data_IF_814744349183
#
_entry.id   IF_814744349183
#
_cell.length_a   1.000
_cell.length_b   1.000
_cell.length_c   1.000
_cell.angle_alpha   90.00
_cell.angle_beta   90.00
_cell.angle_gamma   90.00
#
_symmetry.space_group_name_H-M   'P 1'
#
loop_
_entity.id
_entity.type
_entity.pdbx_description
1 polymer ?
2 non-polymer ?
3 water ?
#
# COMPACT_ATOMS: atom_id res chain seq x y z
N UNK A 22 -18.44 -16.97 -17.74
CA UNK A 22 -17.92 -16.28 -16.53
C UNK A 22 -18.97 -16.24 -15.42
N UNK A 23 -18.52 -16.30 -14.16
CA UNK A 23 -19.41 -16.24 -13.01
C UNK A 23 -19.92 -14.82 -12.80
N UNK A 24 -21.13 -14.70 -12.26
CA UNK A 24 -21.72 -13.39 -11.92
C UNK A 24 -20.79 -12.58 -11.04
N UNK A 25 -20.25 -13.22 -10.01
CA UNK A 25 -19.37 -12.60 -9.02
C UNK A 25 -18.17 -11.92 -9.67
N UNK A 26 -17.57 -12.60 -10.65
CA UNK A 26 -16.34 -12.12 -11.28
C UNK A 26 -16.68 -11.04 -12.30
N UNK A 27 -17.83 -11.20 -12.94
CA UNK A 27 -18.35 -10.24 -13.92
C UNK A 27 -18.54 -8.86 -13.31
N UNK A 28 -18.91 -8.82 -12.04
CA UNK A 28 -19.10 -7.55 -11.31
C UNK A 28 -17.82 -6.74 -11.21
N UNK A 29 -16.67 -7.41 -11.20
CA UNK A 29 -15.40 -6.76 -10.84
C UNK A 29 -14.80 -5.92 -11.97
N UNK A 30 -14.69 -4.59 -11.77
CA UNK A 30 -14.08 -3.72 -12.77
C UNK A 30 -12.68 -4.19 -13.05
N UNK A 31 -12.28 -4.15 -14.32
CA UNK A 31 -10.94 -4.61 -14.69
C UNK A 31 -9.87 -3.91 -13.87
N UNK A 32 -8.79 -4.64 -13.58
CA UNK A 32 -7.63 -4.05 -12.97
C UNK A 32 -7.16 -2.92 -13.87
N UNK A 33 -7.34 -1.68 -13.38
CA UNK A 33 -7.10 -0.49 -14.19
C UNK A 33 -5.66 -0.40 -14.72
N UNK A 34 -4.73 -1.03 -14.01
CA UNK A 34 -3.35 -1.12 -14.47
C UNK A 34 -2.96 -2.56 -14.78
N UNK A 35 -3.97 -3.38 -15.09
CA UNK A 35 -3.75 -4.75 -15.55
C UNK A 35 -3.63 -4.81 -17.06
N UNK A 43 1.49 3.34 -26.21
CA UNK A 43 1.49 4.52 -27.07
C UNK A 43 2.03 5.75 -26.34
N UNK A 44 2.71 6.63 -27.08
CA UNK A 44 3.29 7.85 -26.52
C UNK A 44 3.40 8.95 -27.58
N UNK A 45 3.59 10.19 -27.12
CA UNK A 45 3.78 11.31 -28.03
C UNK A 45 5.17 11.33 -28.65
N UNK A 46 5.54 12.45 -29.29
CA UNK A 46 6.84 12.61 -29.98
C UNK A 46 8.07 12.44 -29.08
N UNK A 47 8.00 12.98 -27.86
CA UNK A 47 9.12 13.00 -26.94
C UNK A 47 9.43 11.60 -26.40
N UNK A 48 10.70 11.33 -26.03
CA UNK A 48 10.98 10.07 -25.34
C UNK A 48 10.09 9.90 -24.11
N UNK A 49 9.59 8.68 -23.92
CA UNK A 49 8.63 8.38 -22.86
C UNK A 49 9.26 8.37 -21.47
N UNK A 50 8.59 9.03 -20.54
CA UNK A 50 8.88 8.91 -19.10
C UNK A 50 7.63 8.32 -18.46
N UNK A 51 7.79 7.13 -17.88
CA UNK A 51 6.68 6.39 -17.30
C UNK A 51 6.60 6.67 -15.82
N UNK A 52 5.79 7.66 -15.44
CA UNK A 52 5.63 8.07 -14.05
C UNK A 52 4.37 7.46 -13.45
N UNK A 53 3.92 6.36 -14.05
CA UNK A 53 2.76 5.63 -13.58
C UNK A 53 3.19 4.39 -12.75
N UNK A 54 4.49 4.31 -12.45
CA UNK A 54 5.08 3.15 -11.80
C UNK A 54 4.93 3.17 -10.28
N UNK A 55 4.43 2.08 -9.72
CA UNK A 55 4.68 1.81 -8.32
C UNK A 55 6.14 1.38 -8.32
N UNK A 56 6.71 1.26 -7.12
CA UNK A 56 7.99 0.57 -6.97
C UNK A 56 9.24 1.31 -7.39
N UNK A 57 10.17 1.49 -6.43
CA UNK A 57 11.52 1.94 -6.69
C UNK A 57 12.18 1.27 -7.90
N UNK A 58 13.21 1.92 -8.40
CA UNK A 58 13.85 1.60 -9.66
C UNK A 58 15.10 0.77 -9.42
N UNK A 59 15.50 0.69 -8.16
CA UNK A 59 16.75 0.07 -7.76
C UNK A 59 16.67 -1.44 -7.76
N UNK A 60 17.84 -2.10 -7.76
CA UNK A 60 17.94 -3.54 -7.70
C UNK A 60 17.74 -4.08 -6.28
N UNK A 61 17.44 -5.37 -6.19
CA UNK A 61 17.47 -6.09 -4.93
C UNK A 61 18.88 -6.08 -4.36
N UNK A 62 19.04 -5.74 -3.07
CA UNK A 62 20.40 -5.74 -2.52
C UNK A 62 21.12 -7.08 -2.76
N UNK A 63 22.40 -7.04 -3.12
CA UNK A 63 23.12 -8.25 -3.54
C UNK A 63 23.09 -9.36 -2.48
N UNK A 64 23.15 -8.97 -1.21
CA UNK A 64 23.09 -9.92 -0.11
C UNK A 64 21.85 -10.79 -0.07
N UNK A 65 20.69 -10.21 -0.41
CA UNK A 65 19.43 -10.96 -0.48
C UNK A 65 19.48 -11.94 -1.64
N UNK A 66 19.92 -11.43 -2.80
CA UNK A 66 20.16 -12.26 -3.98
C UNK A 66 21.10 -13.44 -3.70
N UNK A 67 22.26 -13.18 -3.09
CA UNK A 67 23.23 -14.27 -2.78
C UNK A 67 22.63 -15.37 -1.90
N UNK A 68 21.86 -14.97 -0.90
CA UNK A 68 21.22 -15.93 -0.01
C UNK A 68 20.07 -16.70 -0.65
N UNK A 69 19.34 -16.07 -1.57
CA UNK A 69 18.35 -16.79 -2.38
C UNK A 69 19.05 -17.85 -3.24
N UNK A 70 20.10 -17.46 -3.96
CA UNK A 70 20.88 -18.37 -4.78
C UNK A 70 21.30 -19.62 -3.99
N UNK A 71 21.77 -19.40 -2.77
CA UNK A 71 22.22 -20.48 -1.90
C UNK A 71 21.07 -21.34 -1.41
N UNK A 72 19.96 -20.70 -1.06
CA UNK A 72 18.74 -21.37 -0.59
C UNK A 72 18.13 -22.33 -1.60
N UNK A 73 18.50 -22.21 -2.89
CA UNK A 73 17.90 -23.07 -3.91
C UNK A 73 18.47 -24.48 -3.86
N UNK A 74 19.65 -24.62 -3.26
CA UNK A 74 20.35 -25.90 -3.20
C UNK A 74 19.97 -26.71 -1.95
N UNK A 75 19.09 -26.16 -1.12
CA UNK A 75 18.71 -26.77 0.16
C UNK A 75 17.54 -27.75 -0.03
N UNK A 76 17.74 -29.03 0.34
CA UNK A 76 16.75 -30.08 0.07
C UNK A 76 15.34 -29.72 0.52
N UNK A 77 15.20 -29.23 1.75
CA UNK A 77 13.88 -28.84 2.27
C UNK A 77 13.22 -27.71 1.49
N UNK A 78 14.03 -26.85 0.87
CA UNK A 78 13.50 -25.73 0.09
C UNK A 78 12.88 -26.10 -1.25
N UNK A 79 13.30 -27.24 -1.81
CA UNK A 79 12.82 -27.67 -3.12
C UNK A 79 11.47 -28.37 -3.06
N UNK A 80 11.07 -28.73 -1.84
CA UNK A 80 9.92 -29.59 -1.57
C UNK A 80 8.82 -28.85 -0.79
N UNK A 81 7.59 -29.37 -0.85
CA UNK A 81 6.51 -28.94 0.04
C UNK A 81 7.00 -28.82 1.47
N UNK A 82 6.58 -27.75 2.15
CA UNK A 82 6.91 -27.56 3.57
C UNK A 82 5.65 -27.23 4.37
N UNK A 83 5.85 -26.76 5.59
CA UNK A 83 4.73 -26.37 6.45
C UNK A 83 3.97 -25.22 5.78
N UNK A 84 2.66 -25.40 5.64
CA UNK A 84 1.78 -24.39 5.02
C UNK A 84 2.04 -22.99 5.52
N UNK A 85 2.11 -22.83 6.84
CA UNK A 85 2.18 -21.51 7.46
C UNK A 85 3.58 -20.93 7.62
N UNK A 86 4.59 -21.58 7.04
CA UNK A 86 5.91 -20.97 6.95
C UNK A 86 6.90 -21.51 7.94
N UNK A 87 8.18 -21.26 7.67
CA UNK A 87 9.26 -21.65 8.56
C UNK A 87 9.20 -20.91 9.89
N UNK A 88 9.60 -21.58 10.96
CA UNK A 88 9.73 -20.93 12.26
C UNK A 88 10.65 -19.71 12.21
N UNK A 89 11.76 -19.84 11.50
CA UNK A 89 12.71 -18.75 11.33
C UNK A 89 12.08 -17.53 10.63
N UNK A 90 11.12 -17.77 9.74
CA UNK A 90 10.40 -16.68 9.04
C UNK A 90 9.44 -16.02 10.02
N UNK A 91 8.61 -16.82 10.68
CA UNK A 91 7.69 -16.28 11.71
C UNK A 91 8.46 -15.44 12.75
N UNK A 92 9.65 -15.93 13.11
CA UNK A 92 10.52 -15.27 14.07
C UNK A 92 11.14 -13.98 13.54
N UNK A 93 11.52 -13.97 12.27
CA UNK A 93 12.10 -12.76 11.66
C UNK A 93 11.05 -11.65 11.59
N UNK A 94 9.80 -12.05 11.43
CA UNK A 94 8.66 -11.14 11.42
C UNK A 94 8.44 -10.49 12.79
N UNK A 95 8.35 -11.30 13.85
CA UNK A 95 8.10 -10.74 15.19
C UNK A 95 9.27 -9.89 15.67
N UNK A 96 10.49 -10.32 15.35
CA UNK A 96 11.71 -9.58 15.66
C UNK A 96 11.73 -8.20 14.99
N UNK A 97 11.37 -8.18 13.70
CA UNK A 97 11.27 -6.94 12.93
C UNK A 97 10.27 -6.01 13.60
N UNK A 98 9.04 -6.46 13.80
CA UNK A 98 8.04 -5.64 14.46
C UNK A 98 8.44 -5.15 15.85
N UNK A 99 9.14 -5.99 16.62
CA UNK A 99 9.63 -5.60 17.93
C UNK A 99 10.62 -4.45 17.87
N UNK A 100 11.71 -4.61 17.10
CA UNK A 100 12.72 -3.53 17.05
C UNK A 100 12.28 -2.34 16.20
N UNK A 101 11.36 -2.55 15.26
CA UNK A 101 10.86 -1.44 14.44
C UNK A 101 9.79 -0.62 15.15
N UNK A 102 8.79 -1.29 15.74
CA UNK A 102 7.60 -0.62 16.26
C UNK A 102 7.27 -0.91 17.74
N UNK A 103 8.17 -1.60 18.44
CA UNK A 103 7.95 -2.05 19.83
C UNK A 103 6.61 -2.79 20.00
N UNK A 104 6.28 -3.61 19.00
CA UNK A 104 5.04 -4.39 19.00
C UNK A 104 5.39 -5.84 19.26
N UNK A 105 4.82 -6.39 20.32
CA UNK A 105 5.02 -7.80 20.68
C UNK A 105 3.99 -8.67 19.98
N UNK A 106 4.48 -9.63 19.21
CA UNK A 106 3.61 -10.53 18.47
C UNK A 106 3.91 -11.98 18.77
N UNK A 107 2.86 -12.80 18.81
CA UNK A 107 3.00 -14.25 18.95
C UNK A 107 3.14 -14.92 17.57
N UNK A 108 4.17 -15.75 17.42
CA UNK A 108 4.48 -16.37 16.13
C UNK A 108 3.36 -17.25 15.56
N UNK A 109 2.62 -17.93 16.42
CA UNK A 109 1.54 -18.77 15.95
C UNK A 109 0.25 -17.97 15.79
N UNK A 110 -0.07 -17.16 16.80
CA UNK A 110 -1.39 -16.57 16.90
C UNK A 110 -1.55 -15.31 16.06
N UNK A 111 -0.45 -14.60 15.86
CA UNK A 111 -0.51 -13.21 15.39
C UNK A 111 0.35 -12.91 14.16
N UNK A 112 0.71 -13.95 13.42
CA UNK A 112 1.53 -13.82 12.22
C UNK A 112 1.03 -14.75 11.11
N UNK A 113 0.80 -14.17 9.92
CA UNK A 113 0.42 -14.94 8.73
C UNK A 113 1.24 -14.44 7.55
N UNK A 114 2.04 -15.33 6.97
CA UNK A 114 2.84 -15.02 5.80
C UNK A 114 1.97 -14.88 4.56
N UNK A 115 2.28 -13.89 3.72
CA UNK A 115 1.48 -13.59 2.51
C UNK A 115 2.28 -13.76 1.22
N UNK A 116 1.60 -14.25 0.18
CA UNK A 116 2.21 -14.47 -1.13
C UNK A 116 2.15 -13.17 -1.95
N UNK A 117 2.85 -12.15 -1.46
CA UNK A 117 2.65 -10.77 -1.88
C UNK A 117 1.42 -10.27 -1.16
N UNK A 118 1.46 -9.02 -0.70
CA UNK A 118 0.36 -8.48 0.12
C UNK A 118 -0.95 -8.32 -0.63
N UNK A 119 -0.89 -8.09 -1.94
CA UNK A 119 -2.12 -7.98 -2.73
C UNK A 119 -3.02 -9.20 -2.48
N UNK A 120 -2.41 -10.38 -2.53
CA UNK A 120 -3.15 -11.62 -2.30
C UNK A 120 -3.84 -11.67 -0.94
N UNK A 121 -3.14 -11.21 0.11
CA UNK A 121 -3.71 -11.21 1.46
C UNK A 121 -4.74 -10.12 1.67
N UNK A 122 -4.45 -8.92 1.16
CA UNK A 122 -5.39 -7.80 1.22
C UNK A 122 -6.71 -8.14 0.56
N UNK A 123 -6.66 -8.76 -0.62
CA UNK A 123 -7.93 -9.08 -1.32
C UNK A 123 -8.64 -10.30 -0.68
N UNK A 124 -7.91 -11.10 0.09
CA UNK A 124 -8.47 -12.27 0.78
C UNK A 124 -9.27 -11.93 2.05
N UNK A 125 -8.88 -10.85 2.73
CA UNK A 125 -9.43 -10.50 4.04
C UNK A 125 -10.96 -10.53 4.10
N UNK A 126 -11.66 -9.88 3.15
CA UNK A 126 -13.13 -9.91 3.30
C UNK A 126 -13.72 -11.33 3.25
N UNK A 127 -13.20 -12.16 2.36
CA UNK A 127 -13.67 -13.55 2.24
C UNK A 127 -13.54 -14.26 3.58
N UNK A 128 -12.44 -13.96 4.28
CA UNK A 128 -12.12 -14.54 5.58
C UNK A 128 -12.91 -13.99 6.76
N UNK A 129 -13.36 -12.74 6.68
CA UNK A 129 -13.79 -12.00 7.86
C UNK A 129 -15.26 -11.56 7.83
N UNK A 130 -15.78 -11.25 6.64
CA UNK A 130 -17.14 -10.71 6.53
C UNK A 130 -18.13 -11.70 5.93
N UNK A 131 -19.42 -11.40 6.08
CA UNK A 131 -20.47 -12.22 5.47
C UNK A 131 -21.24 -11.41 4.40
N UNK A 132 -21.89 -12.11 3.44
CA UNK A 132 -22.67 -11.42 2.40
C UNK A 132 -23.50 -10.25 2.93
N UNK A 133 -23.41 -9.09 2.25
CA UNK A 133 -24.17 -7.91 2.64
C UNK A 133 -23.51 -7.02 3.69
N UNK A 134 -22.37 -7.46 4.24
CA UNK A 134 -21.63 -6.66 5.20
C UNK A 134 -21.01 -5.47 4.50
N UNK A 135 -21.04 -4.31 5.15
CA UNK A 135 -20.43 -3.10 4.60
C UNK A 135 -18.95 -3.05 4.90
N UNK A 136 -18.18 -2.60 3.89
CA UNK A 136 -16.75 -2.41 4.05
C UNK A 136 -16.41 -0.98 3.61
N UNK A 137 -15.75 -0.24 4.49
CA UNK A 137 -15.32 1.14 4.19
C UNK A 137 -13.97 1.15 3.49
N UNK A 138 -13.92 1.82 2.34
CA UNK A 138 -12.74 1.91 1.49
C UNK A 138 -12.27 3.37 1.30
N UNK A 139 -10.97 3.65 1.55
CA UNK A 139 -10.48 5.03 1.44
C UNK A 139 -10.70 5.61 0.04
N UNK A 140 -11.28 6.81 0.00
CA UNK A 140 -11.47 7.57 -1.23
C UNK A 140 -10.87 8.95 -1.03
N UNK A 141 -9.72 9.25 -1.68
CA UNK A 141 -9.00 8.44 -2.64
C UNK A 141 -8.14 7.42 -1.95
N UNK A 142 -8.12 6.20 -2.47
CA UNK A 142 -7.39 5.14 -1.83
C UNK A 142 -7.01 4.08 -2.83
N UNK A 143 -6.43 2.99 -2.33
CA UNK A 143 -5.84 1.99 -3.19
C UNK A 143 -6.89 1.20 -3.98
N UNK A 144 -6.49 0.84 -5.20
CA UNK A 144 -7.39 0.30 -6.23
C UNK A 144 -7.86 -1.14 -5.98
N UNK A 145 -7.02 -1.94 -5.35
CA UNK A 145 -7.22 -3.40 -5.30
C UNK A 145 -8.20 -3.93 -4.24
N UNK A 146 -8.55 -3.11 -3.26
CA UNK A 146 -9.42 -3.57 -2.17
C UNK A 146 -10.81 -3.94 -2.67
N UNK A 147 -11.33 -3.18 -3.62
CA UNK A 147 -12.72 -3.32 -4.07
C UNK A 147 -13.01 -4.74 -4.51
N UNK A 148 -12.08 -5.34 -5.25
CA UNK A 148 -12.21 -6.71 -5.75
C UNK A 148 -12.44 -7.70 -4.60
N UNK A 149 -11.63 -7.59 -3.55
CA UNK A 149 -11.75 -8.42 -2.35
C UNK A 149 -13.15 -8.34 -1.73
N UNK A 150 -13.62 -7.13 -1.51
CA UNK A 150 -14.98 -6.94 -0.96
C UNK A 150 -16.03 -7.63 -1.84
N UNK A 151 -15.95 -7.40 -3.15
CA UNK A 151 -16.91 -7.97 -4.11
C UNK A 151 -16.81 -9.48 -4.20
N UNK A 152 -15.60 -10.00 -4.05
CA UNK A 152 -15.38 -11.45 -4.08
C UNK A 152 -16.02 -12.13 -2.87
N UNK A 153 -16.25 -11.36 -1.81
CA UNK A 153 -16.90 -11.85 -0.59
C UNK A 153 -18.37 -11.42 -0.47
N UNK A 154 -18.94 -10.93 -1.56
CA UNK A 154 -20.33 -10.43 -1.60
C UNK A 154 -20.61 -9.31 -0.59
N UNK A 155 -19.57 -8.57 -0.22
CA UNK A 155 -19.73 -7.44 0.69
C UNK A 155 -20.19 -6.22 -0.07
N UNK A 156 -20.52 -5.17 0.67
CA UNK A 156 -20.96 -3.91 0.08
C UNK A 156 -19.92 -2.81 0.34
N UNK A 157 -19.13 -2.48 -0.69
CA UNK A 157 -18.10 -1.45 -0.54
C UNK A 157 -18.73 -0.05 -0.47
N UNK A 158 -18.31 0.70 0.54
CA UNK A 158 -18.76 2.07 0.75
C UNK A 158 -17.54 2.98 0.96
N UNK A 159 -17.51 4.16 0.29
CA UNK A 159 -16.30 5.01 0.37
C UNK A 159 -16.11 5.67 1.72
N UNK A 160 -14.87 5.68 2.19
CA UNK A 160 -14.44 6.48 3.33
C UNK A 160 -13.87 7.77 2.74
N UNK A 161 -14.66 8.84 2.84
CA UNK A 161 -14.31 10.09 2.16
C UNK A 161 -13.20 10.87 2.87
N UNK A 162 -12.05 10.93 2.20
CA UNK A 162 -10.88 11.62 2.72
C UNK A 162 -10.66 12.91 1.94
N UNK A 163 -10.34 13.98 2.65
CA UNK A 163 -10.21 15.30 2.03
C UNK A 163 -8.82 15.88 2.19
N UNK A 164 -8.35 16.63 1.17
CA UNK A 164 -7.04 17.27 1.25
C UNK A 164 -7.08 18.42 2.27
N UNK A 165 -5.91 18.87 2.75
CA UNK A 165 -4.57 18.45 2.38
C UNK A 165 -4.10 17.16 3.04
N UNK A 166 -4.80 16.69 4.06
CA UNK A 166 -4.22 15.68 4.95
C UNK A 166 -4.84 14.29 4.85
N UNK A 167 -6.03 14.20 4.23
CA UNK A 167 -6.67 12.91 3.93
C UNK A 167 -6.75 11.95 5.13
N UNK A 168 -7.21 12.47 6.27
CA UNK A 168 -7.39 11.66 7.47
C UNK A 168 -8.89 11.37 7.65
N UNK A 169 -9.23 10.22 8.27
CA UNK A 169 -10.65 9.91 8.40
C UNK A 169 -11.36 10.90 9.32
N UNK A 170 -12.62 11.18 9.03
CA UNK A 170 -13.45 11.96 9.94
C UNK A 170 -14.66 11.12 10.28
N UNK A 171 -14.55 10.40 11.39
CA UNK A 171 -15.54 9.41 11.76
C UNK A 171 -16.91 10.02 12.06
N UNK A 172 -16.91 11.28 12.48
CA UNK A 172 -18.16 11.99 12.78
C UNK A 172 -18.95 12.31 11.52
N UNK A 173 -18.28 12.29 10.36
CA UNK A 173 -18.92 12.58 9.09
C UNK A 173 -19.41 11.34 8.33
N UNK A 174 -19.00 10.14 8.79
CA UNK A 174 -19.57 8.90 8.24
C UNK A 174 -21.01 8.77 8.74
N UNK A 175 -21.93 8.48 7.82
CA UNK A 175 -23.34 8.31 8.17
C UNK A 175 -23.48 7.28 9.30
N UNK A 176 -24.20 7.66 10.35
CA UNK A 176 -24.35 6.82 11.53
C UNK A 176 -24.85 5.42 11.18
N UNK A 177 -25.71 5.32 10.18
CA UNK A 177 -26.25 4.05 9.71
C UNK A 177 -25.20 3.15 9.07
N UNK A 178 -24.29 3.76 8.32
CA UNK A 178 -23.20 3.02 7.68
C UNK A 178 -22.22 2.45 8.71
N UNK A 179 -21.82 3.28 9.67
CA UNK A 179 -20.89 2.87 10.72
C UNK A 179 -21.41 1.62 11.44
N UNK A 180 -22.68 1.65 11.78
CA UNK A 180 -23.35 0.53 12.46
C UNK A 180 -23.31 -0.76 11.66
N UNK A 181 -23.39 -0.65 10.34
CA UNK A 181 -23.43 -1.83 9.47
C UNK A 181 -22.04 -2.27 9.01
N UNK A 182 -21.02 -1.46 9.29
CA UNK A 182 -19.67 -1.75 8.80
C UNK A 182 -18.95 -2.82 9.61
N UNK A 183 -18.45 -3.83 8.91
CA UNK A 183 -17.77 -4.93 9.55
C UNK A 183 -16.26 -4.90 9.28
N UNK A 184 -15.86 -4.16 8.27
CA UNK A 184 -14.45 -4.03 7.92
C UNK A 184 -14.13 -2.66 7.36
N UNK A 185 -12.94 -2.17 7.70
CA UNK A 185 -12.42 -0.88 7.22
C UNK A 185 -10.97 -1.03 6.78
N UNK A 186 -10.68 -0.60 5.55
CA UNK A 186 -9.30 -0.50 5.11
C UNK A 186 -8.75 0.88 5.41
N UNK A 187 -7.52 0.91 5.90
CA UNK A 187 -6.81 2.16 6.08
C UNK A 187 -5.45 1.96 5.43
N UNK A 188 -4.86 3.05 4.96
CA UNK A 188 -3.60 3.00 4.22
C UNK A 188 -2.81 4.28 4.49
N UNK A 189 -1.79 4.17 5.34
CA UNK A 189 -0.87 5.26 5.66
C UNK A 189 0.56 4.73 5.74
N UNK A 190 1.44 5.23 4.87
CA UNK A 190 1.18 6.24 3.84
C UNK A 190 0.13 5.84 2.80
N UNK A 191 -0.76 6.77 2.46
CA UNK A 191 -1.83 6.50 1.49
C UNK A 191 -1.36 6.46 0.04
N UNK A 192 -1.84 5.46 -0.68
CA UNK A 192 -1.69 5.40 -2.12
C UNK A 192 -3.09 5.71 -2.66
N UNK A 193 -3.27 6.84 -3.36
CA UNK A 193 -2.29 7.67 -4.07
C UNK A 193 -1.81 9.00 -3.46
N UNK A 194 -2.38 9.43 -2.33
CA UNK A 194 -2.23 10.81 -1.86
C UNK A 194 -0.93 11.09 -1.08
N UNK A 195 -0.26 10.03 -0.61
CA UNK A 195 1.00 10.17 0.14
C UNK A 195 0.84 10.64 1.58
N UNK A 196 -0.41 10.67 2.04
CA UNK A 196 -0.79 11.13 3.36
C UNK A 196 -0.27 10.15 4.40
N UNK A 197 0.11 10.66 5.57
CA UNK A 197 0.64 9.85 6.66
C UNK A 197 -0.28 9.91 7.89
N UNK A 198 -0.15 8.94 8.79
CA UNK A 198 -0.92 8.93 10.03
C UNK A 198 -0.02 9.21 11.22
N UNK A 199 -0.64 9.47 12.36
CA UNK A 199 0.11 9.56 13.60
C UNK A 199 -0.46 8.57 14.61
N UNK A 200 0.29 8.35 15.68
CA UNK A 200 -0.16 7.47 16.75
C UNK A 200 -1.58 7.85 17.14
N UNK A 201 -1.82 9.16 17.24
CA UNK A 201 -3.09 9.70 17.70
C UNK A 201 -4.24 9.43 16.74
N UNK A 202 -3.98 9.45 15.43
CA UNK A 202 -5.09 9.17 14.49
C UNK A 202 -5.47 7.68 14.54
N UNK A 203 -4.48 6.83 14.84
CA UNK A 203 -4.75 5.41 15.09
C UNK A 203 -5.49 5.25 16.43
N UNK A 204 -5.09 6.02 17.45
CA UNK A 204 -5.80 6.00 18.73
C UNK A 204 -7.29 6.24 18.52
N UNK A 205 -7.62 7.22 17.69
CA UNK A 205 -9.01 7.63 17.48
C UNK A 205 -9.82 6.54 16.78
N UNK A 206 -9.20 5.89 15.81
CA UNK A 206 -9.83 4.83 15.01
C UNK A 206 -10.13 3.65 15.91
N UNK A 207 -9.12 3.24 16.68
CA UNK A 207 -9.24 2.14 17.63
C UNK A 207 -10.35 2.41 18.68
N UNK A 208 -10.34 3.62 19.25
CA UNK A 208 -11.36 4.00 20.23
C UNK A 208 -12.77 4.03 19.62
N UNK A 209 -12.87 4.41 18.35
CA UNK A 209 -14.16 4.45 17.67
C UNK A 209 -14.76 3.05 17.48
N UNK A 210 -13.92 2.04 17.21
CA UNK A 210 -14.41 0.70 16.85
C UNK A 210 -14.11 -0.43 17.84
N UNK A 211 -13.44 -0.13 18.94
CA UNK A 211 -13.20 -1.17 19.95
C UNK A 211 -14.55 -1.51 20.61
N UNK A 212 -14.82 -2.80 20.77
CA UNK A 212 -16.09 -3.26 21.33
C UNK A 212 -17.25 -3.23 20.35
N UNK A 213 -16.97 -2.96 19.08
CA UNK A 213 -17.96 -3.13 18.02
C UNK A 213 -17.52 -4.36 17.25
N UNK A 214 -18.31 -4.82 16.28
CA UNK A 214 -17.82 -5.91 15.43
C UNK A 214 -17.09 -5.42 14.17
N UNK A 215 -16.68 -4.16 14.16
CA UNK A 215 -15.92 -3.60 13.04
C UNK A 215 -14.42 -3.83 13.25
N UNK A 216 -13.78 -4.45 12.26
CA UNK A 216 -12.34 -4.66 12.31
C UNK A 216 -11.63 -3.78 11.30
N UNK A 217 -10.33 -3.56 11.51
CA UNK A 217 -9.55 -2.70 10.64
C UNK A 217 -8.43 -3.50 10.00
N UNK A 218 -8.21 -3.26 8.72
CA UNK A 218 -7.03 -3.76 8.03
C UNK A 218 -6.22 -2.55 7.65
N UNK A 219 -5.01 -2.45 8.18
CA UNK A 219 -4.13 -1.36 7.80
C UNK A 219 -3.09 -1.84 6.81
N UNK A 220 -3.07 -1.22 5.63
CA UNK A 220 -2.17 -1.56 4.51
C UNK A 220 -0.90 -0.71 4.61
N UNK A 221 0.17 -1.34 5.08
CA UNK A 221 1.41 -0.66 5.46
C UNK A 221 2.51 -0.83 4.41
N UNK A 222 2.09 -0.98 3.15
CA UNK A 222 3.01 -1.16 2.01
C UNK A 222 4.14 -0.14 1.95
N UNK A 223 3.84 1.10 2.36
CA UNK A 223 4.84 2.18 2.33
C UNK A 223 5.38 2.56 3.70
N UNK A 224 5.29 1.62 4.64
CA UNK A 224 5.81 1.79 5.98
C UNK A 224 7.22 2.35 6.06
N UNK A 225 8.09 1.93 5.14
CA UNK A 225 9.51 2.33 5.13
C UNK A 225 9.74 3.79 4.72
N UNK A 226 8.78 4.35 4.00
CA UNK A 226 8.91 5.66 3.35
C UNK A 226 8.13 6.71 4.17
N UNK A 227 8.82 7.32 5.13
CA UNK A 227 8.23 8.34 6.01
C UNK A 227 9.21 9.48 6.00
N UNK A 228 8.79 10.62 5.46
CA UNK A 228 9.76 11.65 5.07
C UNK A 228 10.17 12.59 6.20
N UNK A 229 9.19 13.08 6.95
CA UNK A 229 9.48 14.00 8.05
C UNK A 229 9.32 13.35 9.43
N UNK A 230 8.98 12.07 9.44
CA UNK A 230 8.70 11.32 10.66
C UNK A 230 8.50 9.87 10.27
N UNK A 231 9.02 8.95 11.10
CA UNK A 231 8.85 7.51 10.88
C UNK A 231 7.37 7.19 10.97
N UNK A 232 6.85 6.46 9.99
CA UNK A 232 5.44 6.10 10.00
C UNK A 232 5.12 5.16 11.16
N UNK A 233 4.02 5.43 11.88
CA UNK A 233 3.60 4.57 12.98
C UNK A 233 2.84 3.32 12.54
N UNK A 234 2.99 2.26 13.33
CA UNK A 234 2.19 1.05 13.18
C UNK A 234 0.85 1.26 13.90
N UNK A 235 -0.24 0.75 13.33
CA UNK A 235 -1.52 0.74 14.06
C UNK A 235 -1.44 -0.16 15.30
N UNK A 236 -0.56 -1.16 15.26
CA UNK A 236 -0.40 -2.09 16.37
C UNK A 236 0.43 -1.53 17.53
N UNK A 237 1.09 -0.39 17.33
CA UNK A 237 1.82 0.26 18.42
C UNK A 237 0.91 1.18 19.24
N UNK A 238 -0.28 1.44 18.74
CA UNK A 238 -1.29 2.16 19.52
C UNK A 238 -1.92 1.19 20.51
N UNK A 239 -2.14 1.65 21.74
CA UNK A 239 -2.75 0.80 22.76
C UNK A 239 -4.05 0.18 22.24
N UNK A 240 -4.22 -1.13 22.45
CA UNK A 240 -5.42 -1.87 22.01
C UNK A 240 -5.52 -2.13 20.50
N UNK A 241 -4.48 -1.77 19.74
CA UNK A 241 -4.45 -1.96 18.29
C UNK A 241 -4.80 -3.38 17.83
N UNK A 242 -4.18 -4.37 18.46
CA UNK A 242 -4.39 -5.77 18.11
C UNK A 242 -5.81 -6.26 18.42
N UNK A 243 -6.55 -5.52 19.23
CA UNK A 243 -7.94 -5.90 19.55
C UNK A 243 -8.88 -5.65 18.40
N UNK A 244 -8.50 -4.72 17.52
CA UNK A 244 -9.39 -4.32 16.42
C UNK A 244 -8.80 -4.57 15.03
N UNK A 245 -7.49 -4.65 14.94
CA UNK A 245 -6.81 -4.56 13.65
C UNK A 245 -5.75 -5.61 13.36
N UNK A 246 -5.52 -5.82 12.06
CA UNK A 246 -4.29 -6.44 11.57
C UNK A 246 -3.58 -5.41 10.73
N UNK A 247 -2.27 -5.56 10.62
CA UNK A 247 -1.46 -4.73 9.75
C UNK A 247 -0.78 -5.60 8.72
N UNK A 248 -0.77 -5.15 7.47
CA UNK A 248 -0.15 -5.92 6.39
C UNK A 248 1.09 -5.18 5.89
N UNK A 249 2.20 -5.88 5.84
CA UNK A 249 3.50 -5.30 5.52
C UNK A 249 4.08 -6.02 4.31
N UNK A 250 4.64 -5.26 3.37
CA UNK A 250 5.19 -5.82 2.14
C UNK A 250 6.70 -5.65 2.08
N UNK A 251 7.39 -6.65 1.54
CA UNK A 251 8.82 -6.50 1.21
C UNK A 251 9.11 -5.88 -0.17
N UNK A 252 8.05 -5.70 -0.97
CA UNK A 252 8.17 -5.22 -2.34
C UNK A 252 8.90 -3.90 -2.51
N UNK A 253 8.40 -2.85 -1.84
CA UNK A 253 8.94 -1.51 -2.06
C UNK A 253 10.15 -1.24 -1.19
N UNK A 254 10.01 -1.51 0.09
CA UNK A 254 11.13 -1.35 1.03
C UNK A 254 12.43 -2.00 0.59
N UNK A 255 12.35 -3.24 0.09
CA UNK A 255 13.55 -4.04 -0.21
C UNK A 255 13.83 -4.23 -1.71
N UNK A 256 13.08 -3.54 -2.57
CA UNK A 256 13.22 -3.70 -4.03
C UNK A 256 13.05 -5.18 -4.41
N UNK A 257 11.97 -5.78 -3.90
CA UNK A 257 11.68 -7.20 -4.10
C UNK A 257 10.26 -7.38 -4.63
N UNK A 258 9.79 -6.43 -5.43
CA UNK A 258 8.39 -6.41 -5.87
C UNK A 258 7.96 -7.61 -6.68
N UNK A 259 8.85 -8.09 -7.54
CA UNK A 259 8.60 -9.28 -8.33
C UNK A 259 8.63 -10.58 -7.55
N UNK A 260 9.21 -10.55 -6.35
CA UNK A 260 9.41 -11.75 -5.53
C UNK A 260 8.11 -12.32 -4.95
N UNK A 261 7.14 -11.46 -4.64
CA UNK A 261 5.82 -11.86 -4.10
C UNK A 261 5.90 -12.39 -2.66
N UNK A 262 6.26 -11.50 -1.73
CA UNK A 262 6.36 -11.85 -0.32
C UNK A 262 5.98 -10.69 0.61
N UNK A 263 5.15 -10.99 1.60
CA UNK A 263 4.71 -10.02 2.60
C UNK A 263 4.16 -10.79 3.79
N UNK A 264 3.55 -10.07 4.73
CA UNK A 264 2.92 -10.73 5.89
C UNK A 264 1.84 -9.87 6.52
N UNK A 265 0.90 -10.56 7.18
CA UNK A 265 -0.12 -9.94 8.00
C UNK A 265 0.27 -10.16 9.45
N UNK A 266 -0.04 -9.17 10.29
CA UNK A 266 0.36 -9.20 11.70
C UNK A 266 -0.74 -8.58 12.55
N UNK A 267 -1.05 -9.19 13.71
CA UNK A 267 -2.02 -8.60 14.64
C UNK A 267 -3.15 -9.45 15.18
N UNK A 268 -4.37 -8.88 15.18
CA UNK A 268 -5.57 -9.52 15.74
C UNK A 268 -5.61 -11.03 15.52
N UNK A 269 -5.61 -11.81 16.61
CA UNK A 269 -5.53 -13.28 16.49
C UNK A 269 -6.66 -13.88 15.63
N UNK A 270 -7.89 -13.45 15.88
CA UNK A 270 -9.06 -13.98 15.15
C UNK A 270 -8.91 -13.78 13.65
N UNK A 271 -8.53 -12.56 13.26
CA UNK A 271 -8.35 -12.23 11.85
C UNK A 271 -7.18 -12.98 11.24
N UNK A 272 -6.07 -13.05 11.98
CA UNK A 272 -4.92 -13.81 11.51
C UNK A 272 -5.28 -15.30 11.32
N UNK A 273 -5.98 -15.86 12.29
CA UNK A 273 -6.32 -17.29 12.21
C UNK A 273 -7.23 -17.59 11.02
N UNK A 274 -8.14 -16.66 10.69
CA UNK A 274 -9.04 -16.82 9.53
C UNK A 274 -8.23 -16.79 8.22
N UNK A 275 -7.33 -15.81 8.11
CA UNK A 275 -6.42 -15.77 6.96
C UNK A 275 -5.61 -17.05 6.82
N UNK A 276 -5.01 -17.51 7.93
CA UNK A 276 -4.22 -18.74 7.94
C UNK A 276 -5.08 -19.92 7.46
N UNK A 277 -6.29 -20.06 7.98
CA UNK A 277 -7.17 -21.11 7.51
C UNK A 277 -7.45 -21.00 6.00
N UNK A 278 -7.72 -19.79 5.54
CA UNK A 278 -8.00 -19.57 4.12
C UNK A 278 -6.83 -20.03 3.27
N UNK A 279 -5.62 -19.71 3.71
CA UNK A 279 -4.41 -20.07 2.96
C UNK A 279 -4.05 -21.56 2.99
N UNK A 280 -4.58 -22.32 3.96
CA UNK A 280 -4.39 -23.79 3.91
C UNK A 280 -5.25 -24.40 2.79
N UNK A 281 -6.35 -23.72 2.46
CA UNK A 281 -7.24 -24.17 1.37
C UNK A 281 -6.88 -23.70 -0.03
N UNK A 282 -6.22 -22.55 -0.14
CA UNK A 282 -5.93 -21.93 -1.45
C UNK A 282 -4.46 -22.06 -1.80
N UNK A 283 -3.68 -22.58 -0.86
CA UNK A 283 -2.23 -22.69 -1.04
C UNK A 283 -1.65 -23.86 -0.28
N UNK A 284 -0.38 -24.15 -0.55
CA UNK A 284 0.34 -25.28 0.04
C UNK A 284 1.69 -24.84 0.60
N UNK A 285 1.74 -23.62 1.11
CA UNK A 285 2.98 -23.10 1.70
C UNK A 285 3.78 -22.24 0.74
N UNK A 286 4.69 -21.44 1.29
CA UNK A 286 5.57 -20.59 0.49
C UNK A 286 6.88 -21.31 0.17
N UNK A 287 7.36 -21.12 -1.06
CA UNK A 287 8.67 -21.58 -1.50
C UNK A 287 9.70 -21.36 -0.39
N UNK A 288 10.35 -22.43 0.05
CA UNK A 288 11.32 -22.35 1.12
C UNK A 288 12.46 -21.37 0.85
N UNK A 289 13.00 -21.40 -0.36
CA UNK A 289 14.09 -20.49 -0.74
C UNK A 289 13.66 -19.01 -0.76
N UNK A 290 12.41 -18.75 -1.16
CA UNK A 290 11.84 -17.41 -1.04
C UNK A 290 11.71 -17.01 0.42
N UNK A 291 11.32 -17.96 1.27
CA UNK A 291 11.26 -17.68 2.71
C UNK A 291 12.62 -17.29 3.28
N UNK A 292 13.67 -18.01 2.89
CA UNK A 292 15.03 -17.72 3.37
C UNK A 292 15.55 -16.33 2.93
N UNK A 293 15.29 -15.96 1.68
CA UNK A 293 15.64 -14.63 1.18
C UNK A 293 14.89 -13.54 1.96
N UNK A 294 13.60 -13.78 2.24
CA UNK A 294 12.79 -12.88 3.05
C UNK A 294 13.31 -12.73 4.49
N UNK A 295 13.73 -13.86 5.08
CA UNK A 295 14.29 -13.88 6.43
C UNK A 295 15.54 -13.03 6.43
N UNK A 296 16.39 -13.25 5.43
CA UNK A 296 17.64 -12.53 5.35
C UNK A 296 17.38 -11.04 5.23
N UNK A 297 16.39 -10.65 4.41
CA UNK A 297 16.08 -9.24 4.20
C UNK A 297 15.65 -8.56 5.49
N UNK A 298 14.65 -9.14 6.15
CA UNK A 298 14.09 -8.61 7.39
C UNK A 298 15.13 -8.49 8.49
N UNK A 299 15.96 -9.52 8.63
CA UNK A 299 16.98 -9.54 9.67
C UNK A 299 18.11 -8.53 9.49
N UNK A 300 18.47 -8.21 8.25
CA UNK A 300 19.72 -7.49 8.03
C UNK A 300 19.63 -6.12 7.37
N UNK A 301 18.43 -5.71 6.95
CA UNK A 301 18.33 -4.51 6.10
C UNK A 301 17.54 -3.31 6.65
N UNK A 302 17.61 -3.12 7.95
CA UNK A 302 17.01 -1.94 8.59
C UNK A 302 17.59 -0.62 8.03
N UNK A 303 18.92 -0.56 7.89
CA UNK A 303 19.59 0.64 7.39
C UNK A 303 19.17 0.93 5.95
N UNK A 304 19.06 -0.13 5.14
CA UNK A 304 18.66 0.03 3.75
C UNK A 304 17.26 0.61 3.65
N UNK A 305 16.35 0.20 4.53
CA UNK A 305 14.99 0.77 4.56
C UNK A 305 15.05 2.28 4.80
N UNK A 306 15.96 2.69 5.67
CA UNK A 306 16.18 4.10 5.98
C UNK A 306 16.69 4.82 4.74
N UNK A 307 17.70 4.24 4.10
CA UNK A 307 18.28 4.76 2.85
C UNK A 307 17.20 5.01 1.79
N UNK A 308 16.34 4.02 1.59
CA UNK A 308 15.23 4.09 0.65
C UNK A 308 14.35 5.29 0.93
N UNK A 309 13.96 5.45 2.19
CA UNK A 309 13.13 6.58 2.60
C UNK A 309 13.82 7.90 2.30
N UNK A 310 15.11 8.00 2.65
CA UNK A 310 15.84 9.22 2.40
C UNK A 310 15.96 9.57 0.91
N UNK A 311 16.21 8.56 0.08
CA UNK A 311 16.34 8.75 -1.37
C UNK A 311 15.06 9.33 -1.97
N UNK A 312 13.91 8.82 -1.53
CA UNK A 312 12.63 9.33 -2.03
C UNK A 312 12.27 10.69 -1.45
N UNK A 313 12.71 10.93 -0.22
CA UNK A 313 12.55 12.22 0.44
C UNK A 313 13.13 13.35 -0.41
N UNK A 314 14.40 13.22 -0.81
CA UNK A 314 15.04 14.25 -1.62
C UNK A 314 14.48 14.30 -3.04
N UNK A 315 14.26 13.13 -3.65
CA UNK A 315 13.58 13.07 -4.94
C UNK A 315 12.29 13.90 -4.91
N UNK A 316 11.54 13.75 -3.82
CA UNK A 316 10.31 14.52 -3.57
C UNK A 316 10.60 16.01 -3.44
N UNK A 317 11.64 16.34 -2.67
CA UNK A 317 12.02 17.74 -2.42
C UNK A 317 12.33 18.49 -3.72
N UNK A 318 13.08 17.84 -4.60
CA UNK A 318 13.48 18.40 -5.87
C UNK A 318 12.30 18.57 -6.82
N UNK A 319 11.44 17.56 -6.84
CA UNK A 319 10.32 17.56 -7.77
C UNK A 319 9.25 18.55 -7.35
N UNK A 320 8.94 18.57 -6.06
CA UNK A 320 7.94 19.50 -5.52
C UNK A 320 8.44 20.95 -5.53
N UNK A 321 9.77 21.14 -5.49
CA UNK A 321 10.38 22.47 -5.61
C UNK A 321 10.14 23.03 -7.00
N UNK A 322 10.41 22.23 -8.03
CA UNK A 322 10.11 22.54 -9.42
C UNK A 322 8.64 22.92 -9.59
N UNK A 323 7.74 22.12 -9.01
CA UNK A 323 6.31 22.35 -9.16
C UNK A 323 5.87 23.64 -8.48
N UNK A 324 6.31 23.84 -7.24
CA UNK A 324 5.93 25.00 -6.45
C UNK A 324 6.40 26.32 -7.06
N UNK A 325 7.61 26.30 -7.63
CA UNK A 325 8.19 27.49 -8.26
C UNK A 325 7.41 27.97 -9.47
N UNK A 326 6.80 27.02 -10.19
CA UNK A 326 6.02 27.33 -11.39
C UNK A 326 4.51 27.41 -11.09
N UNK A 327 4.18 27.42 -9.81
CA UNK A 327 2.79 27.50 -9.34
C UNK A 327 1.89 26.42 -9.96
N UNK A 328 2.36 25.17 -9.93
CA UNK A 328 1.52 24.01 -10.24
C UNK A 328 1.00 23.50 -8.91
N UNK A 329 -0.34 23.42 -8.74
CA UNK A 329 -0.95 22.96 -7.49
C UNK A 329 -0.86 21.45 -7.24
N UNK A 330 -0.25 21.06 -6.12
CA UNK A 330 -0.13 19.66 -5.73
C UNK A 330 -0.43 19.50 -4.24
N UNK A 331 -0.62 18.26 -3.81
CA UNK A 331 -0.69 17.94 -2.39
C UNK A 331 0.69 17.42 -1.98
N UNK A 332 1.34 18.14 -1.07
CA UNK A 332 2.66 17.77 -0.55
C UNK A 332 2.63 16.33 -0.04
N UNK A 333 3.60 15.53 -0.49
CA UNK A 333 3.71 14.12 -0.12
C UNK A 333 4.45 13.98 1.21
N UNK A 334 3.90 13.17 2.11
CA UNK A 334 4.51 13.01 3.44
C UNK A 334 5.18 11.65 3.58
N UNK A 335 4.79 10.74 2.71
CA UNK A 335 5.40 9.41 2.61
C UNK A 335 5.04 8.74 1.29
N UNK A 336 5.52 7.51 1.12
CA UNK A 336 5.29 6.78 -0.13
C UNK A 336 6.24 7.24 -1.21
N UNK A 337 5.91 6.95 -2.46
CA UNK A 337 6.82 7.21 -3.56
C UNK A 337 6.21 8.11 -4.66
N UNK A 338 5.09 8.78 -4.36
CA UNK A 338 4.35 9.56 -5.37
C UNK A 338 4.15 11.03 -5.01
N UNK A 339 3.83 11.85 -6.01
CA UNK A 339 3.20 13.16 -5.76
C UNK A 339 1.79 13.19 -6.37
N UNK A 340 0.84 13.73 -5.61
CA UNK A 340 -0.59 13.80 -5.96
C UNK A 340 -0.79 15.21 -6.52
N UNK A 341 -0.98 15.29 -7.84
CA UNK A 341 -1.00 16.55 -8.59
C UNK A 341 -2.41 16.89 -9.03
N UNK A 342 -2.82 18.15 -8.85
CA UNK A 342 -4.10 18.63 -9.40
C UNK A 342 -4.08 18.62 -10.93
N UNK A 343 -5.20 18.23 -11.53
CA UNK A 343 -5.42 18.51 -12.95
C UNK A 343 -5.77 19.99 -13.14
N UNK A 344 -5.44 20.55 -14.31
CA UNK A 344 -5.78 21.94 -14.56
C UNK A 344 -7.25 22.05 -14.90
N UNK A 345 -7.83 23.27 -14.79
CA UNK A 345 -9.23 23.42 -15.16
C UNK A 345 -9.50 22.96 -16.60
N UNK A 346 -10.65 22.33 -16.81
CA UNK A 346 -11.05 21.84 -18.13
C UNK A 346 -10.52 20.46 -18.48
N UNK A 347 -9.71 19.88 -17.59
CA UNK A 347 -9.23 18.50 -17.70
C UNK A 347 -9.62 17.69 -16.48
N UNK A 348 -10.27 16.55 -16.67
CA UNK A 348 -10.36 15.58 -15.59
C UNK A 348 -9.08 14.73 -15.57
N UNK A 349 -9.02 13.75 -14.67
CA UNK A 349 -7.81 12.94 -14.50
C UNK A 349 -7.46 12.13 -15.74
N UNK A 350 -8.49 11.63 -16.42
CA UNK A 350 -8.30 10.80 -17.60
C UNK A 350 -7.97 11.63 -18.84
N UNK A 351 -8.60 12.80 -18.96
CA UNK A 351 -8.29 13.76 -20.00
C UNK A 351 -6.87 14.30 -19.85
N UNK A 352 -6.48 14.60 -18.61
CA UNK A 352 -5.12 15.06 -18.33
C UNK A 352 -4.10 13.96 -18.54
N UNK A 353 -4.48 12.72 -18.20
CA UNK A 353 -3.60 11.56 -18.44
C UNK A 353 -3.32 11.42 -19.93
N UNK A 354 -4.38 11.47 -20.74
CA UNK A 354 -4.23 11.38 -22.19
C UNK A 354 -3.45 12.55 -22.78
N UNK A 355 -3.74 13.77 -22.31
CA UNK A 355 -2.95 14.96 -22.67
C UNK A 355 -1.45 14.77 -22.43
N UNK A 356 -1.08 14.35 -21.23
CA UNK A 356 0.34 14.19 -20.86
C UNK A 356 1.08 13.12 -21.70
N UNK A 357 0.42 12.00 -21.97
CA UNK A 357 1.03 10.94 -22.80
C UNK A 357 1.15 11.37 -24.27
N UNK A 358 0.08 11.96 -24.79
CA UNK A 358 0.02 12.44 -26.19
C UNK A 358 0.99 13.60 -26.45
N UNK A 359 0.88 14.66 -25.66
CA UNK A 359 1.65 15.89 -25.88
C UNK A 359 3.03 15.84 -25.26
N UNK A 360 3.12 15.33 -24.03
CA UNK A 360 4.35 15.43 -23.24
C UNK A 360 5.11 14.11 -23.06
N UNK A 361 4.56 13.02 -23.59
CA UNK A 361 5.13 11.66 -23.40
C UNK A 361 5.42 11.34 -21.94
N UNK A 362 4.53 11.79 -21.05
CA UNK A 362 4.58 11.45 -19.63
C UNK A 362 3.39 10.57 -19.29
N UNK A 363 3.67 9.35 -18.85
CA UNK A 363 2.60 8.47 -18.40
C UNK A 363 2.38 8.70 -16.91
N UNK A 364 1.15 9.03 -16.54
CA UNK A 364 0.82 9.19 -15.13
C UNK A 364 -0.33 8.27 -14.80
N UNK A 365 -0.59 8.10 -13.51
CA UNK A 365 -1.76 7.40 -13.07
C UNK A 365 -2.89 8.40 -12.80
N UNK A 366 -4.01 8.25 -13.54
CA UNK A 366 -5.17 9.09 -13.31
C UNK A 366 -5.76 8.83 -11.93
N UNK A 367 -6.25 9.88 -11.29
CA UNK A 367 -6.87 9.76 -9.98
C UNK A 367 -8.14 8.93 -9.95
N UNK A 368 -8.81 8.79 -11.10
CA UNK A 368 -10.16 8.20 -11.14
C UNK A 368 -10.30 6.83 -10.48
N UNK A 369 -9.50 5.83 -10.93
CA UNK A 369 -9.55 4.50 -10.31
C UNK A 369 -9.28 4.48 -8.80
N UNK A 370 -8.70 5.54 -8.25
CA UNK A 370 -8.46 5.63 -6.80
C UNK A 370 -9.69 6.12 -6.05
N UNK A 371 -10.72 6.50 -6.81
CA UNK A 371 -12.00 6.92 -6.25
C UNK A 371 -12.47 8.23 -6.84
N UNK A 372 -13.75 8.53 -6.58
CA UNK A 372 -14.42 9.78 -6.96
C UNK A 372 -13.60 11.03 -6.60
N UNK A 373 -12.98 11.00 -5.42
CA UNK A 373 -12.19 12.11 -4.91
C UNK A 373 -10.86 12.29 -5.62
N UNK A 374 -10.53 11.36 -6.52
CA UNK A 374 -9.35 11.43 -7.35
C UNK A 374 -9.65 11.97 -8.75
N UNK A 375 -10.91 12.31 -9.00
CA UNK A 375 -11.33 12.75 -10.33
C UNK A 375 -10.51 13.91 -10.94
N UNK A 376 -9.99 14.78 -10.07
CA UNK A 376 -9.25 15.94 -10.54
C UNK A 376 -7.81 15.99 -10.03
N UNK A 377 -7.21 14.80 -9.95
CA UNK A 377 -5.80 14.64 -9.63
C UNK A 377 -5.17 13.56 -10.48
N UNK A 378 -3.85 13.59 -10.56
CA UNK A 378 -3.10 12.49 -11.13
C UNK A 378 -1.98 12.11 -10.16
N UNK A 379 -1.61 10.83 -10.18
CA UNK A 379 -0.54 10.31 -9.35
C UNK A 379 0.76 10.20 -10.15
N UNK A 380 1.83 10.71 -9.58
CA UNK A 380 3.11 10.81 -10.26
C UNK A 380 4.16 10.06 -9.47
N UNK A 381 4.72 9.02 -10.08
CA UNK A 381 5.71 8.19 -9.40
C UNK A 381 7.11 8.78 -9.49
N UNK A 382 7.76 8.89 -8.34
CA UNK A 382 9.13 9.39 -8.29
C UNK A 382 10.14 8.24 -8.39
N UNK A 383 9.64 7.06 -8.75
CA UNK A 383 10.43 5.85 -8.78
C UNK A 383 11.11 5.64 -10.14
N UNK A 384 11.92 6.60 -10.53
CA UNK A 384 12.64 6.56 -11.80
C UNK A 384 13.95 7.27 -11.60
N UNK A 385 14.87 7.05 -12.55
CA UNK A 385 16.14 7.79 -12.61
C UNK A 385 16.05 9.14 -11.91
N UNK A 386 16.98 9.38 -10.98
CA UNK A 386 17.11 10.68 -10.32
C UNK A 386 17.48 11.69 -11.38
N UNK A 387 17.45 11.22 -12.63
CA UNK A 387 17.77 11.99 -13.83
C UNK A 387 16.45 12.33 -14.51
N UNK A 388 15.96 11.42 -15.36
CA UNK A 388 14.58 11.41 -15.86
C UNK A 388 13.62 12.35 -15.13
N UNK A 389 13.51 12.17 -13.81
CA UNK A 389 12.65 12.95 -12.92
C UNK A 389 12.78 14.46 -13.07
N UNK A 390 13.99 14.91 -13.41
CA UNK A 390 14.28 16.32 -13.62
C UNK A 390 13.73 16.82 -14.94
N UNK A 391 13.87 16.00 -15.99
CA UNK A 391 13.34 16.30 -17.31
C UNK A 391 11.82 16.30 -17.27
N UNK A 392 11.26 15.33 -16.53
CA UNK A 392 9.82 15.24 -16.32
C UNK A 392 9.28 16.46 -15.58
N UNK A 393 10.09 17.01 -14.69
CA UNK A 393 9.73 18.20 -13.93
C UNK A 393 9.64 19.41 -14.86
N UNK A 394 10.66 19.61 -15.68
CA UNK A 394 10.70 20.72 -16.63
C UNK A 394 9.59 20.61 -17.68
N UNK A 395 9.28 19.38 -18.10
CA UNK A 395 8.16 19.13 -19.01
C UNK A 395 6.85 19.62 -18.40
N UNK A 396 6.63 19.25 -17.14
CA UNK A 396 5.41 19.60 -16.41
C UNK A 396 5.25 21.09 -16.08
N UNK A 397 6.35 21.74 -15.73
CA UNK A 397 6.34 23.18 -15.40
C UNK A 397 5.99 24.05 -16.60
N UNK A 398 6.31 23.58 -17.80
CA UNK A 398 5.91 24.22 -19.05
C UNK A 398 4.38 24.37 -19.14
N UNK A 399 3.66 23.55 -18.38
CA UNK A 399 2.20 23.53 -18.42
C UNK A 399 1.55 24.46 -17.41
N UNK A 400 2.37 25.28 -16.75
CA UNK A 400 1.91 26.25 -15.74
C UNK A 400 0.76 27.13 -16.25
N UNK A 401 0.82 27.50 -17.53
CA UNK A 401 -0.21 28.32 -18.17
C UNK A 401 -1.61 27.69 -18.09
N UNK A 402 -1.68 26.36 -18.00
CA UNK A 402 -2.95 25.65 -17.95
C UNK A 402 -3.68 25.88 -16.64
N UNK A 403 -2.92 26.22 -15.60
CA UNK A 403 -3.48 26.33 -14.25
C UNK A 403 -3.98 27.73 -13.88
N UNK A 404 -3.66 28.72 -14.71
CA UNK A 404 -4.18 30.09 -14.56
C UNK A 404 -5.70 30.06 -14.40
X LIG B 1 -1.07 -1.81 -1.07
X LIG B 1 -0.53 -0.62 -1.50
X LIG B 1 -1.02 0.68 -0.90
X LIG B 1 0.48 -0.65 -2.47
X LIG B 1 1.04 0.51 -2.93
X LIG B 1 0.92 -1.88 -2.99
X LIG B 1 2.30 -1.92 -3.56
X LIG B 1 0.35 -3.07 -2.55
X LIG B 1 -0.65 -3.03 -1.59
X LIG B 1 0.78 -4.42 -3.12
X LIG B 1 2.06 -4.82 -2.64
X LIG B 1 2.63 -6.29 -2.98
X LIG B 1 3.76 -6.17 -4.00
X LIG B 1 1.49 -7.11 -3.53
X LIG B 1 3.16 -6.87 -1.70
#
# INVERSE_FOLDING_TARGET
XGSSHHHHHHSSGLVPRGSHXISNKLANIPDSYFGKTXGRKIEHGPLPLINMAVGIPDGPTPQGIIDHFQKALTIPENQKYGAFHGKEAFKQAIVDFYQRQYNVTLDKEDEVCILYGTKNGLVAVPTCVINPGDYVLLPDPGYTDYLAGVLLADGKPVPLNLEPPHYLPDWSKVDSQIIDKTKLIYLTYPNNPTGSTATKEVFDEAIAKFKGTDTKIVHDFAYGAFGFDAKNPSILASENGKDVAIEIYSLSKGYNMSGFRVGFAVGNKDMIQALKKYQTHTNAGMFGALQDAAIYALNHYDDFLEEQSNVFKTRRDRFEAMLAKADLPFVHAKGGIYVWLETPPGYDSEQFEQFLVQEKSILVAPGKPFGENGNRYVRISLALDDQKLDEAAIRLTELAYLYE
PLP N1 C2 C2A C3 O3 C4 C4A C5 C6 C5A O4P P O1P O2P O3P
#
